data_IF_554380488090
#
_entry.id   IF_554380488090
#
_cell.length_a   1.000
_cell.length_b   1.000
_cell.length_c   1.000
_cell.angle_alpha   90.00
_cell.angle_beta   90.00
_cell.angle_gamma   90.00
#
_symmetry.space_group_name_H-M   'P 1'
#
loop_
_entity.id
_entity.type
_entity.pdbx_description
1 polymer ?
#
# COMPACT_ATOMS: atom_id res chain seq x y z
N UNK A 1 50.03 36.43 -64.12
CA UNK A 1 49.26 36.73 -63.31
C UNK A 1 49.13 36.55 -61.94
N UNK A 2 50.17 37.73 -61.81
CA UNK A 2 49.64 38.23 -60.08
C UNK A 2 50.13 37.35 -59.14
N UNK A 3 50.93 37.63 -58.69
CA UNK A 3 51.92 39.01 -57.54
C UNK A 3 50.81 39.68 -56.89
N UNK A 4 51.56 40.26 -55.56
CA UNK A 4 52.43 40.25 -54.64
C UNK A 4 52.49 39.90 -53.37
N UNK A 5 53.35 39.22 -52.48
CA UNK A 5 54.22 39.93 -51.32
C UNK A 5 54.29 40.63 -50.31
N UNK A 6 54.40 40.22 -49.07
CA UNK A 6 55.24 41.05 -48.34
C UNK A 6 54.57 41.66 -46.87
N UNK A 7 55.41 40.26 -45.69
CA UNK A 7 55.84 41.49 -44.13
C UNK A 7 54.99 41.74 -43.42
N UNK A 8 55.20 41.42 -42.12
CA UNK A 8 55.45 42.48 -40.91
C UNK A 8 53.99 42.46 -40.22
N UNK A 9 53.63 42.26 -38.83
CA UNK A 9 52.69 42.91 -38.14
C UNK A 9 53.56 44.10 -37.24
N UNK A 10 52.27 44.19 -36.68
CA UNK A 10 52.30 45.69 -35.62
C UNK A 10 50.96 45.99 -35.21
N UNK A 11 50.51 45.96 -34.07
CA UNK A 11 49.31 46.78 -33.18
C UNK A 11 48.27 47.00 -33.49
N UNK A 12 47.34 46.63 -33.26
CA UNK A 12 45.68 46.72 -32.61
C UNK A 12 45.02 48.53 -32.79
N UNK A 13 43.91 47.79 -33.25
CA UNK A 13 43.56 49.34 -34.24
C UNK A 13 41.82 49.38 -33.42
N UNK A 14 41.94 50.88 -33.05
CA UNK A 14 40.57 51.59 -32.73
C UNK A 14 39.77 51.17 -32.97
N UNK A 15 38.07 51.28 -32.04
CA UNK A 15 37.37 52.46 -31.57
C UNK A 15 36.98 53.03 -32.89
N UNK A 16 35.40 52.98 -33.02
CA UNK A 16 34.69 54.37 -33.13
C UNK A 16 33.10 53.83 -33.02
N UNK A 17 32.40 54.58 -32.33
CA UNK A 17 31.32 55.07 -32.69
C UNK A 17 30.67 55.95 -31.71
N UNK A 18 30.10 57.24 -31.98
CA UNK A 18 29.39 58.23 -31.75
C UNK A 18 29.47 58.94 -30.54
N UNK A 19 30.03 60.31 -30.45
CA UNK A 19 29.85 61.21 -29.25
C UNK A 19 28.91 62.61 -29.92
N UNK A 20 28.06 63.12 -29.23
CA UNK A 20 26.97 63.93 -29.47
C UNK A 20 27.05 64.93 -28.54
N UNK A 21 27.50 66.45 -28.93
CA UNK A 21 27.53 67.46 -27.54
C UNK A 21 26.34 67.96 -26.93
N UNK A 22 24.96 67.63 -26.92
CA UNK A 22 24.17 68.01 -26.50
C UNK A 22 23.95 67.82 -24.33
N UNK A 23 24.81 67.05 -23.91
CA UNK A 23 24.70 66.79 -22.72
C UNK A 23 25.01 67.22 -21.59
N UNK A 24 26.32 68.39 -21.95
CA UNK A 24 26.95 68.57 -20.53
C UNK A 24 27.28 70.62 -20.84
N UNK A 25 26.14 71.03 -20.81
CA UNK A 25 26.11 72.20 -20.59
C UNK A 25 24.28 73.13 -20.02
N UNK A 26 23.78 72.33 -18.92
CA UNK A 26 23.05 72.77 -17.88
C UNK A 26 23.57 72.63 -16.30
N UNK A 27 24.81 72.59 -16.14
CA UNK A 27 25.64 72.45 -15.12
C UNK A 27 24.67 74.00 -13.99
N UNK A 28 24.23 74.18 -12.85
CA UNK A 28 23.75 75.13 -12.55
C UNK A 28 22.61 76.00 -12.11
N UNK A 29 21.85 75.86 -12.14
CA UNK A 29 20.79 76.43 -10.98
C UNK A 29 19.83 75.79 -9.95
N UNK A 30 20.23 75.98 -8.74
CA UNK A 30 19.11 75.42 -7.43
C UNK A 30 18.05 76.44 -7.34
N UNK A 31 17.17 75.63 -6.84
CA UNK A 31 16.15 76.86 -5.51
C UNK A 31 15.13 75.53 -5.44
N UNK A 32 14.63 75.47 -3.91
CA UNK A 32 13.95 75.19 -3.26
C UNK A 32 12.30 75.72 -3.44
N UNK A 33 11.51 74.76 -3.81
CA UNK A 33 10.05 74.69 -3.45
C UNK A 33 9.28 73.75 -3.27
N UNK A 34 8.32 73.74 -1.99
CA UNK A 34 8.13 72.47 -1.61
C UNK A 34 7.26 72.25 -2.75
N UNK A 35 6.66 70.71 -2.32
CA UNK A 35 5.84 69.69 -2.77
C UNK A 35 5.63 68.71 -2.16
N UNK A 36 5.03 67.57 -1.15
CA UNK A 36 4.56 66.65 -0.88
C UNK A 36 4.89 66.13 0.36
N UNK A 37 4.36 66.81 1.49
CA UNK A 37 3.97 66.01 3.22
C UNK A 37 2.56 65.33 2.82
N UNK A 38 1.74 65.26 1.63
CA UNK A 38 0.68 64.67 1.74
C UNK A 38 0.69 63.26 0.94
N UNK A 39 1.93 62.97 0.09
CA UNK A 39 2.07 61.70 -0.22
C UNK A 39 2.24 60.85 0.94
N UNK A 40 3.29 61.41 1.41
CA UNK A 40 3.79 60.17 2.62
C UNK A 40 2.51 59.77 3.73
N UNK A 41 1.63 61.11 3.90
CA UNK A 41 0.60 61.25 4.66
C UNK A 41 -0.64 59.94 4.56
N UNK A 42 -0.88 59.81 3.05
CA UNK A 42 -1.51 58.69 2.67
C UNK A 42 -1.04 57.49 2.51
N UNK A 43 -0.41 57.52 2.10
CA UNK A 43 0.76 55.92 2.52
C UNK A 43 0.75 55.50 3.75
N UNK A 44 0.88 56.01 4.67
CA UNK A 44 0.91 55.75 5.99
C UNK A 44 -0.82 55.37 6.30
N UNK A 45 -1.51 56.21 5.91
CA UNK A 45 -2.97 55.67 6.38
C UNK A 45 -3.46 54.37 5.70
N UNK A 46 -2.86 54.04 4.57
CA UNK A 46 -3.24 53.30 3.89
C UNK A 46 -2.56 51.96 4.06
N UNK A 47 -1.44 51.90 4.59
CA UNK A 47 -0.61 51.12 6.00
C UNK A 47 -1.36 50.51 6.87
N UNK A 48 -1.78 51.98 7.62
CA UNK A 48 -2.94 51.46 8.95
C UNK A 48 -4.10 50.83 8.53
N UNK A 49 -4.91 51.31 7.54
CA UNK A 49 -5.89 50.18 6.99
C UNK A 49 -5.86 48.72 6.83
N UNK A 50 -4.76 48.78 6.48
CA UNK A 50 -4.10 46.94 5.72
C UNK A 50 -3.94 46.32 7.03
N UNK A 51 -2.96 46.99 8.04
CA UNK A 51 -2.82 46.31 9.06
C UNK A 51 -4.18 45.91 9.99
N UNK A 52 -4.92 47.06 10.27
CA UNK A 52 -6.56 46.75 11.05
C UNK A 52 -7.04 45.50 10.21
N UNK A 53 -7.79 45.45 8.85
CA UNK A 53 -8.29 44.99 8.34
C UNK A 53 -7.71 43.40 8.25
N UNK A 54 -6.25 43.46 8.49
CA UNK A 54 -5.67 42.03 8.71
C UNK A 54 -5.92 41.32 9.87
N UNK A 55 -5.76 42.54 10.97
CA UNK A 55 -6.06 41.90 12.52
C UNK A 55 -7.38 41.95 12.57
N UNK A 56 -8.55 42.12 12.03
CA UNK A 56 -9.94 42.16 12.20
C UNK A 56 -10.29 40.73 11.49
N UNK A 57 -9.77 40.29 10.57
CA UNK A 57 -9.70 38.78 9.74
C UNK A 57 -9.38 38.07 10.61
N UNK A 58 -8.15 37.81 11.42
CA UNK A 58 -7.13 37.18 11.81
C UNK A 58 -8.29 37.06 13.66
N UNK A 59 -8.60 38.15 14.10
CA UNK A 59 -9.38 38.10 14.80
C UNK A 59 -11.04 37.30 15.05
N UNK A 60 -11.55 37.38 13.63
CA UNK A 60 -12.56 36.90 13.31
C UNK A 60 -12.86 35.39 13.27
N UNK A 61 -11.37 35.06 12.87
CA UNK A 61 -11.27 33.66 12.83
C UNK A 61 -10.95 32.98 14.02
N UNK A 62 -10.00 33.56 14.51
CA UNK A 62 -10.11 33.09 16.59
C UNK A 62 -11.25 32.73 16.60
N UNK A 63 -12.25 34.11 16.97
CA UNK A 63 -13.78 34.04 17.32
C UNK A 63 -14.69 32.64 16.94
N UNK A 64 -14.28 32.37 15.52
CA UNK A 64 -15.23 31.67 14.79
C UNK A 64 -14.28 29.92 15.55
N UNK A 65 -13.31 29.79 15.73
CA UNK A 65 -12.66 28.96 16.21
C UNK A 65 -13.21 28.46 17.72
N UNK A 66 -13.20 29.83 18.49
CA UNK A 66 -13.58 29.51 19.92
C UNK A 66 -14.80 29.14 19.97
N UNK A 67 -15.87 29.42 19.00
CA UNK A 67 -17.43 29.53 18.88
C UNK A 67 -17.19 27.35 18.90
N UNK A 68 -16.57 27.65 17.42
CA UNK A 68 -17.28 25.99 17.08
C UNK A 68 -16.33 24.81 18.14
N UNK A 69 -15.05 25.38 18.71
CA UNK A 69 -14.83 24.38 19.61
C UNK A 69 -15.49 23.99 21.28
N UNK A 70 -16.71 25.55 21.39
CA UNK A 70 -17.60 25.74 22.42
C UNK A 70 -18.67 25.11 21.77
N UNK A 71 -19.45 24.76 20.52
CA UNK A 71 -20.73 24.32 20.26
C UNK A 71 -20.70 22.75 20.24
N UNK A 72 -19.34 22.07 20.44
CA UNK A 72 -19.61 20.29 20.87
C UNK A 72 -19.42 20.47 21.99
N UNK A 73 -19.80 21.12 22.83
CA UNK A 73 -19.51 21.07 24.24
C UNK A 73 -21.16 21.43 24.67
N UNK A 74 -22.12 22.05 24.10
CA UNK A 74 -23.63 22.83 23.96
C UNK A 74 -24.06 21.72 23.18
N UNK A 75 -23.74 20.48 22.54
CA UNK A 75 -24.97 20.11 21.63
C UNK A 75 -25.15 18.60 22.36
N UNK A 76 -25.15 18.60 23.96
CA UNK A 76 -25.14 16.97 24.73
C UNK A 76 -25.15 15.61 23.98
N UNK A 77 -24.52 15.49 23.46
CA UNK A 77 -23.97 14.09 22.40
C UNK A 77 -23.19 13.88 23.98
N UNK A 78 -24.13 13.02 24.87
CA UNK A 78 -23.62 11.59 25.52
C UNK A 78 -24.18 10.68 24.79
N UNK A 79 -23.28 9.88 23.76
CA UNK A 79 -22.85 9.14 23.10
C UNK A 79 -23.31 7.58 24.24
N UNK A 80 -24.87 7.21 24.14
CA UNK A 80 -25.08 6.48 24.78
C UNK A 80 -24.29 5.13 24.12
N UNK A 81 -23.53 4.42 24.27
CA UNK A 81 -22.71 3.62 23.33
C UNK A 81 -24.26 2.17 23.46
N UNK A 82 -24.54 1.99 22.30
CA UNK A 82 -25.41 0.92 21.61
C UNK A 82 -24.73 -0.51 22.29
N UNK A 83 -24.81 -1.04 23.54
CA UNK A 83 -24.59 -2.10 23.74
C UNK A 83 -25.82 -3.11 23.44
N UNK A 84 -25.07 -3.47 22.32
CA UNK A 84 -26.04 -4.89 21.57
C UNK A 84 -25.51 -4.55 20.32
N UNK A 85 -24.60 -5.14 19.48
CA UNK A 85 -24.39 -5.87 18.12
C UNK A 85 -23.84 -7.62 18.98
N UNK A 86 -25.02 -8.23 19.27
CA UNK A 86 -24.27 -9.61 19.39
C UNK A 86 -23.26 -9.79 19.00
N UNK A 87 -22.34 -10.04 19.98
CA UNK A 87 -21.31 -10.37 19.74
C UNK A 87 -21.44 -12.47 19.31
N UNK A 88 -21.38 -13.01 18.37
CA UNK A 88 -21.34 -14.70 18.51
C UNK A 88 -20.03 -14.65 18.44
N UNK A 89 -19.70 -14.59 19.40
CA UNK A 89 -18.67 -15.45 20.50
C UNK A 89 -17.64 -15.23 19.51
N UNK A 90 -17.02 -14.03 19.04
CA UNK A 90 -16.26 -14.34 17.65
C UNK A 90 -14.85 -14.82 18.10
N UNK A 91 -14.53 -15.71 17.72
CA UNK A 91 -13.50 -16.70 17.45
C UNK A 91 -12.28 -15.94 16.60
N UNK A 92 -10.88 -16.22 16.54
CA UNK A 92 -9.90 -15.26 16.65
C UNK A 92 -9.35 -15.94 15.16
N UNK A 93 -8.46 -15.91 14.71
CA UNK A 93 -8.05 -16.43 13.19
C UNK A 93 -6.40 -17.32 13.42
N UNK A 94 -6.31 -17.73 12.87
CA UNK A 94 -4.41 -18.78 12.25
C UNK A 94 -4.42 -17.43 11.61
N UNK A 95 -2.41 -17.15 11.92
CA UNK A 95 -1.50 -16.39 11.03
C UNK A 95 -0.68 -17.32 10.03
N UNK A 96 -0.27 -17.63 9.21
CA UNK A 96 -0.03 -18.16 8.20
C UNK A 96 0.97 -17.52 7.22
N UNK A 97 2.42 -17.22 8.29
CA UNK A 97 4.04 -16.74 7.62
C UNK A 97 4.44 -17.78 6.60
N UNK A 98 4.14 -16.86 4.93
CA UNK A 98 6.05 -17.46 4.51
C UNK A 98 7.08 -17.07 4.75
N UNK A 99 8.12 -17.78 4.73
CA UNK A 99 9.35 -17.22 5.18
C UNK A 99 9.95 -18.06 4.06
N UNK A 100 11.55 -17.33 3.68
CA UNK A 100 12.47 -17.85 2.96
C UNK A 100 13.64 -17.14 3.31
N UNK A 101 14.65 -17.57 4.20
CA UNK A 101 16.11 -16.88 4.78
C UNK A 101 16.00 -15.47 4.96
N UNK A 102 15.05 -15.80 5.64
CA UNK A 102 14.83 -13.92 6.65
C UNK A 102 14.59 -13.83 7.71
N UNK A 103 15.34 -15.18 8.87
CA UNK A 103 14.97 -15.35 9.94
C UNK A 103 14.89 -13.74 10.80
N UNK A 104 15.91 -12.97 10.52
CA UNK A 104 15.38 -11.50 11.52
C UNK A 104 13.74 -10.69 11.25
N UNK A 105 13.56 -11.02 9.84
CA UNK A 105 11.89 -10.16 9.39
C UNK A 105 11.03 -11.48 10.20
N UNK A 106 11.54 -12.62 9.53
CA UNK A 106 10.82 -13.74 10.39
C UNK A 106 9.84 -13.52 12.18
N UNK A 107 11.82 -13.15 12.47
CA UNK A 107 10.93 -13.12 14.01
C UNK A 107 10.52 -11.75 14.07
N UNK A 108 10.44 -10.45 13.52
CA UNK A 108 9.67 -9.50 13.77
C UNK A 108 8.57 -9.65 13.56
N UNK A 109 7.84 -10.52 12.60
CA UNK A 109 6.44 -10.85 12.11
C UNK A 109 5.87 -11.92 13.17
N UNK A 110 6.80 -12.62 13.88
CA UNK A 110 5.80 -13.34 14.48
C UNK A 110 5.95 -12.85 16.14
N UNK A 111 7.09 -12.14 16.56
CA UNK A 111 6.79 -11.00 17.61
C UNK A 111 5.90 -10.22 17.52
N UNK A 112 5.02 -9.67 16.16
CA UNK A 112 4.08 -8.77 15.76
C UNK A 112 2.86 -9.53 15.88
N UNK A 113 2.37 -10.17 15.37
CA UNK A 113 1.32 -11.18 15.27
C UNK A 113 0.86 -11.70 16.49
N UNK A 114 1.52 -12.64 17.41
CA UNK A 114 1.53 -12.86 18.61
C UNK A 114 0.87 -11.50 19.55
N UNK A 115 1.09 -10.57 19.04
CA UNK A 115 0.87 -9.65 19.79
C UNK A 115 -0.84 -9.15 19.93
N UNK A 116 -1.16 -9.68 18.18
CA UNK A 116 -2.23 -9.22 18.11
C UNK A 116 -4.12 -9.90 18.83
N UNK A 117 -4.46 -9.42 19.50
CA UNK A 117 -5.56 -10.28 20.61
C UNK A 117 -6.35 -10.98 19.82
N UNK A 118 -6.46 -11.27 18.35
CA UNK A 118 -7.22 -12.24 17.54
C UNK A 118 -6.65 -13.55 16.76
N UNK A 119 -4.87 -13.22 17.39
CA UNK A 119 -4.53 -14.48 16.84
C UNK A 119 -4.68 -16.08 17.80
N UNK A 120 -5.02 -17.03 17.35
CA UNK A 120 -5.31 -18.13 17.81
C UNK A 120 -3.88 -19.13 17.61
N UNK A 121 -3.60 -18.65 16.34
CA UNK A 121 -2.53 -19.50 16.02
C UNK A 121 -1.52 -19.34 15.31
N UNK A 122 -0.39 -19.18 15.06
CA UNK A 122 0.65 -18.98 14.50
C UNK A 122 0.91 -19.96 13.55
N UNK A 123 1.56 -20.28 12.47
CA UNK A 123 2.15 -21.37 11.09
C UNK A 123 2.96 -20.40 10.23
N UNK A 124 4.28 -21.02 10.54
CA UNK A 124 5.61 -20.77 10.11
C UNK A 124 5.41 -21.71 8.75
N UNK A 125 5.33 -21.74 7.72
CA UNK A 125 5.48 -22.18 6.06
C UNK A 125 7.45 -21.87 6.21
N UNK A 126 7.89 -23.17 6.15
CA UNK A 126 9.19 -23.46 6.22
C UNK A 126 9.76 -24.34 5.03
N UNK A 127 10.10 -23.46 3.91
CA UNK A 127 10.70 -24.19 2.56
C UNK A 127 12.14 -24.11 2.22
N UNK A 128 13.00 -24.00 3.26
CA UNK A 128 14.21 -23.88 3.23
C UNK A 128 14.75 -25.40 3.29
N UNK A 129 15.91 -26.06 3.03
CA UNK A 129 16.29 -27.33 2.79
C UNK A 129 16.88 -27.78 3.91
N UNK A 130 17.44 -26.76 4.76
CA UNK A 130 17.91 -27.09 6.31
C UNK A 130 16.84 -26.51 6.96
N UNK A 131 15.90 -28.06 7.95
CA UNK A 131 15.26 -27.44 9.21
C UNK A 131 15.78 -26.17 10.11
N UNK A 132 14.51 -25.48 10.48
CA UNK A 132 14.64 -24.51 11.42
C UNK A 132 15.33 -24.92 12.19
N UNK A 133 16.74 -23.77 13.12
CA UNK A 133 17.65 -24.42 14.02
C UNK A 133 17.45 -24.40 15.03
N UNK A 134 17.36 -25.40 16.07
CA UNK A 134 16.64 -25.41 17.60
C UNK A 134 16.57 -24.30 18.25
N UNK A 135 18.12 -23.19 17.83
CA UNK A 135 17.87 -21.73 18.75
C UNK A 135 17.19 -20.59 17.72
N UNK A 136 16.44 -21.17 16.50
CA UNK A 136 15.63 -20.48 16.49
C UNK A 136 14.05 -20.57 16.59
N UNK A 137 13.62 -22.05 16.72
CA UNK A 137 12.65 -22.89 16.93
C UNK A 137 12.15 -22.44 18.82
N UNK A 138 13.45 -22.24 19.65
CA UNK A 138 13.04 -21.94 20.91
C UNK A 138 12.78 -20.47 20.75
N UNK A 139 13.54 -19.57 20.67
CA UNK A 139 13.08 -18.14 20.25
C UNK A 139 11.78 -17.70 20.15
N UNK A 140 11.25 -18.22 18.91
CA UNK A 140 9.88 -18.28 18.31
C UNK A 140 9.17 -18.30 18.88
N UNK A 141 9.51 -19.37 20.10
CA UNK A 141 8.23 -19.95 21.11
C UNK A 141 8.51 -19.16 22.20
N UNK A 142 9.10 -18.91 22.61
CA UNK A 142 9.94 -17.72 23.57
C UNK A 142 8.79 -16.50 22.99
N UNK A 143 9.12 -15.74 22.63
CA UNK A 143 8.56 -14.38 21.59
C UNK A 143 6.89 -14.63 21.28
N UNK A 144 6.22 -15.84 21.39
CA UNK A 144 4.67 -16.33 20.98
C UNK A 144 4.43 -16.04 22.22
N UNK A 145 4.92 -16.38 23.32
CA UNK A 145 4.56 -16.52 24.98
C UNK A 145 4.45 -15.19 25.33
N UNK A 146 5.62 -14.93 25.48
CA UNK A 146 5.71 -13.36 26.09
C UNK A 146 5.33 -12.22 25.54
N UNK A 147 4.89 -12.00 23.90
CA UNK A 147 4.01 -11.26 23.15
C UNK A 147 2.60 -11.53 23.00
N UNK A 148 2.04 -12.68 23.39
CA UNK A 148 0.90 -12.89 23.64
C UNK A 148 0.24 -12.01 25.10
N UNK A 149 -0.94 -11.17 24.08
CA UNK A 149 -2.02 -10.27 25.21
C UNK A 149 -3.25 -11.35 25.63
N UNK A 150 -3.34 -12.48 25.06
CA UNK A 150 -4.42 -13.10 25.77
C UNK A 150 -3.61 -14.38 26.51
N UNK A 151 -4.90 -15.07 27.38
CA UNK A 151 -4.76 -15.73 28.88
C UNK A 151 -4.39 -17.23 27.81
N UNK A 152 -4.97 -17.38 27.08
CA UNK A 152 -4.80 -18.55 26.10
C UNK A 152 -4.25 -17.97 24.83
N UNK A 153 -2.64 -18.61 25.02
CA UNK A 153 -1.55 -18.18 24.03
C UNK A 153 -1.65 -18.97 22.80
N UNK A 154 -1.24 -18.57 21.69
CA UNK A 154 -1.67 -18.51 20.27
C UNK A 154 -0.98 -20.13 19.98
N UNK A 155 -1.33 -20.94 19.63
CA UNK A 155 -0.68 -22.17 19.31
C UNK A 155 0.61 -21.72 18.02
N UNK A 156 1.72 -22.26 18.31
CA UNK A 156 2.80 -21.61 17.43
C UNK A 156 3.48 -23.33 16.62
N UNK A 157 3.51 -23.32 15.76
CA UNK A 157 4.28 -24.44 14.56
C UNK A 157 4.74 -24.10 13.60
N UNK A 158 5.83 -24.75 13.18
CA UNK A 158 6.34 -24.65 11.35
C UNK A 158 5.62 -25.47 10.87
N UNK A 159 5.30 -25.28 9.65
CA UNK A 159 4.86 -26.65 8.96
C UNK A 159 6.43 -26.49 7.62
N UNK A 160 7.10 -27.63 8.23
CA UNK A 160 8.70 -27.99 7.19
C UNK A 160 8.14 -28.50 6.15
N UNK A 161 8.26 -28.18 4.61
CA UNK A 161 8.69 -28.58 3.37
C UNK A 161 9.81 -29.08 3.04
N UNK A 162 9.82 -30.42 2.25
CA UNK A 162 11.10 -30.95 1.85
C UNK A 162 11.64 -30.12 0.86
N UNK A 163 10.69 -29.38 0.33
CA UNK A 163 11.05 -28.85 -1.15
C UNK A 163 11.13 -27.30 -1.50
N UNK A 164 11.97 -26.20 -1.87
CA UNK A 164 11.56 -24.63 -1.85
C UNK A 164 10.82 -24.55 -2.72
N UNK A 165 9.36 -24.54 -2.77
CA UNK A 165 8.31 -24.28 -3.52
C UNK A 165 6.95 -23.47 -3.15
N UNK A 166 6.87 -22.28 -3.58
CA UNK A 166 5.71 -21.00 -3.48
C UNK A 166 4.28 -21.85 -3.55
N UNK A 167 3.89 -23.21 -3.45
CA UNK A 167 2.74 -24.06 -3.37
C UNK A 167 2.64 -24.25 -1.67
N UNK A 168 3.83 -24.53 -1.15
CA UNK A 168 4.23 -24.96 0.12
C UNK A 168 3.09 -23.78 1.06
N UNK A 169 2.67 -23.09 0.82
CA UNK A 169 1.77 -21.83 1.51
C UNK A 169 0.66 -22.05 1.46
N UNK A 170 0.00 -23.41 0.77
CA UNK A 170 -1.91 -23.34 0.60
C UNK A 170 -1.97 -24.73 1.23
N UNK A 171 -0.49 -25.86 1.76
CA UNK A 171 -0.69 -26.97 1.73
C UNK A 171 -1.86 -27.38 3.12
N UNK A 172 -2.51 -28.36 2.96
CA UNK A 172 -3.48 -28.01 4.47
C UNK A 172 -2.80 -28.30 5.57
N UNK A 173 -3.67 -27.98 6.59
CA UNK A 173 -2.63 -27.49 7.98
C UNK A 173 -3.28 -28.40 8.71
N UNK A 174 -3.07 -29.60 9.71
CA UNK A 174 -3.72 -30.04 10.22
C UNK A 174 -4.03 -29.73 11.85
N UNK A 175 -5.60 -30.08 12.37
CA UNK A 175 -5.63 -29.80 13.60
C UNK A 175 -5.56 -28.17 13.78
N UNK A 176 -6.22 -27.44 12.24
CA UNK A 176 -6.69 -25.94 12.28
C UNK A 176 -8.10 -25.51 12.95
N UNK A 177 -7.92 -25.25 14.23
CA UNK A 177 -9.14 -24.99 15.20
C UNK A 177 -9.83 -23.75 14.16
N UNK A 178 -9.30 -22.87 14.43
CA UNK A 178 -9.77 -21.24 13.08
C UNK A 178 -10.08 -21.73 11.62
N UNK A 179 -11.37 -21.01 11.08
CA UNK A 179 -12.00 -21.26 9.70
C UNK A 179 -10.73 -20.12 9.02
N UNK A 180 -10.51 -19.18 9.85
CA UNK A 180 -9.89 -18.05 9.37
C UNK A 180 -8.91 -18.00 8.76
N UNK A 181 -8.21 -17.96 8.02
CA UNK A 181 -6.41 -18.09 7.86
C UNK A 181 -6.39 -16.25 7.36
N UNK A 182 -5.18 -15.37 8.20
CA UNK A 182 -4.49 -14.32 7.39
C UNK A 182 -3.05 -14.63 7.19
N UNK A 183 -3.15 -14.67 5.81
CA UNK A 183 -1.78 -15.11 5.31
C UNK A 183 -1.35 -13.91 5.12
N UNK A 184 0.34 -13.66 5.15
CA UNK A 184 1.05 -12.58 4.81
C UNK A 184 2.62 -13.10 4.93
N UNK A 185 3.38 -12.86 4.44
CA UNK A 185 4.59 -12.36 3.95
C UNK A 185 5.16 -12.69 5.15
N UNK A 186 6.97 -12.91 5.24
CA UNK A 186 7.48 -12.37 6.25
C UNK A 186 7.90 -10.87 6.48
N UNK A 187 7.96 -10.42 5.53
CA UNK A 187 8.29 -8.71 5.46
C UNK A 187 7.12 -7.89 5.47
N UNK A 188 5.91 -8.08 5.69
CA UNK A 188 4.68 -7.58 5.87
C UNK A 188 4.19 -7.50 7.16
N UNK A 189 4.11 -6.25 7.22
CA UNK A 189 3.31 -5.96 8.81
C UNK A 189 2.41 -5.58 8.31
N UNK A 190 0.97 -5.59 8.95
CA UNK A 190 -0.02 -5.25 9.22
C UNK A 190 -0.81 -4.72 10.66
N UNK A 191 -0.92 -3.54 10.82
CA UNK A 191 -1.30 -2.72 12.59
C UNK A 191 -2.49 -4.15 13.23
N UNK A 192 -2.50 -4.19 14.65
CA UNK A 192 -3.57 -5.23 14.70
C UNK A 192 -5.00 -4.33 14.93
N UNK A 193 -4.75 -3.03 15.09
CA UNK A 193 -6.16 -2.56 15.00
C UNK A 193 -6.49 -2.59 13.66
N UNK A 194 -6.06 -2.49 12.65
CA UNK A 194 -6.36 -2.65 11.08
C UNK A 194 -6.13 -4.13 10.76
N UNK A 195 -5.84 -4.69 11.74
CA UNK A 195 -6.10 -6.33 10.81
C UNK A 195 -7.21 -6.92 11.87
N UNK A 196 -7.39 -6.35 13.21
CA UNK A 196 -8.72 -6.57 13.06
C UNK A 196 -10.06 -6.12 12.63
N UNK A 197 -10.52 -5.05 12.41
CA UNK A 197 -10.97 -4.23 11.05
C UNK A 197 -11.20 -5.36 9.99
N UNK A 198 -10.12 -5.98 9.16
CA UNK A 198 -9.96 -6.83 8.03
C UNK A 198 -10.70 -7.87 8.76
N UNK A 199 -10.69 -8.24 9.51
CA UNK A 199 -11.06 -9.73 10.58
C UNK A 199 -12.40 -9.73 10.70
N UNK A 200 -13.08 -8.39 11.12
CA UNK A 200 -14.35 -8.14 11.16
C UNK A 200 -15.28 -8.32 9.55
N UNK A 201 -14.63 -7.64 8.67
CA UNK A 201 -14.72 -7.55 6.95
C UNK A 201 -15.02 -9.23 7.07
N UNK A 202 -14.13 -9.91 6.70
CA UNK A 202 -13.93 -11.27 7.08
C UNK A 202 -15.16 -11.93 7.72
N UNK A 203 -15.08 -11.30 8.46
CA UNK A 203 -16.45 -12.28 9.55
C UNK A 203 -18.28 -12.12 8.56
N UNK A 204 -18.43 -10.73 7.80
CA UNK A 204 -19.36 -10.90 7.27
C UNK A 204 -19.07 -11.35 6.24
N UNK A 205 -17.94 -11.73 5.44
CA UNK A 205 -17.81 -12.37 4.11
C UNK A 205 -16.88 -13.62 4.17
N UNK A 206 -17.44 -14.31 5.11
CA UNK A 206 -16.10 -15.51 5.34
C UNK A 206 -15.81 -16.36 4.20
N UNK A 207 -16.57 -16.53 3.15
CA UNK A 207 -16.15 -17.15 1.73
C UNK A 207 -15.52 -15.96 0.88
N UNK A 208 -15.35 -15.00 0.95
CA UNK A 208 -14.64 -14.02 0.48
C UNK A 208 -12.69 -14.20 0.72
N UNK A 209 -11.96 -13.60 0.24
CA UNK A 209 -10.62 -13.57 0.20
C UNK A 209 -11.02 -11.74 0.19
N UNK A 210 -10.33 -11.48 1.66
CA UNK A 210 -10.60 -10.16 2.27
C UNK A 210 -9.13 -9.57 2.68
N UNK A 211 -8.65 -8.46 2.11
CA UNK A 211 -7.27 -7.97 1.92
C UNK A 211 -6.99 -6.69 1.84
N UNK A 212 -5.06 -6.80 1.55
CA UNK A 212 -4.60 -5.28 1.67
C UNK A 212 -4.17 -5.02 0.53
N UNK A 213 -4.11 -5.94 -0.62
CA UNK A 213 -2.96 -5.87 -1.75
C UNK A 213 -3.96 -5.93 -3.02
N UNK A 214 -4.83 -4.90 -3.25
CA UNK A 214 -5.69 -4.80 -4.63
C UNK A 214 -5.07 -4.75 -5.94
N UNK A 215 -5.44 -5.96 -7.14
CA UNK A 215 -4.51 -5.97 -7.66
C UNK A 215 -6.08 -6.10 -9.40
N UNK A 216 -5.68 -5.60 -10.70
CA UNK A 216 -6.58 -5.87 -11.45
C UNK A 216 -5.93 -6.75 -12.83
N UNK A 217 -7.13 -7.11 -13.27
CA UNK A 217 -6.61 -7.91 -14.80
C UNK A 217 -8.03 -7.24 -16.10
N UNK A 218 -7.30 -7.12 -16.62
CA UNK A 218 -7.94 -7.10 -18.19
C UNK A 218 -7.62 -7.95 -19.31
N UNK A 219 -8.74 -8.12 -20.30
CA UNK A 219 -8.25 -8.84 -21.71
C UNK A 219 -7.40 -7.91 -22.45
N UNK A 220 -6.39 -8.36 -23.20
CA UNK A 220 -5.83 -7.33 -23.80
C UNK A 220 -6.17 -7.78 -25.10
N UNK A 221 -5.52 -8.81 -25.42
CA UNK A 221 -5.98 -9.22 -27.02
C UNK A 221 -6.83 -10.66 -26.69
N UNK A 222 -7.32 -11.14 -28.25
CA UNK A 222 -7.86 -11.93 -28.14
C UNK A 222 -7.68 -12.01 -29.71
N UNK A 223 -7.13 -13.67 -30.07
CA UNK A 223 -6.36 -13.79 -31.22
C UNK A 223 -6.51 -15.19 -31.30
N UNK A 224 -7.13 -15.80 -32.61
CA UNK A 224 -7.22 -16.94 -32.90
C UNK A 224 -7.53 -18.62 -31.92
N UNK A 225 -8.33 -17.66 -31.00
CA UNK A 225 -8.64 -18.84 -30.01
C UNK A 225 -8.18 -18.62 -28.46
N UNK A 226 -7.09 -17.17 -28.69
CA UNK A 226 -6.00 -17.44 -27.55
C UNK A 226 -6.35 -16.34 -26.89
N UNK A 227 -6.47 -16.02 -25.54
CA UNK A 227 -6.87 -15.11 -25.06
C UNK A 227 -5.96 -14.57 -23.82
N UNK A 228 -5.15 -12.80 -24.12
CA UNK A 228 -4.36 -12.49 -23.68
C UNK A 228 -4.52 -11.60 -22.79
N UNK A 229 -3.74 -11.76 -21.17
CA UNK A 229 -4.76 -11.08 -20.19
C UNK A 229 -3.29 -10.01 -19.93
N UNK A 230 -3.67 -8.68 -19.67
CA UNK A 230 -2.64 -7.99 -18.33
C UNK A 230 -3.20 -7.53 -17.04
N UNK A 231 -1.84 -8.27 -15.80
CA UNK A 231 -2.13 -7.63 -14.96
C UNK A 231 -1.61 -6.23 -14.07
N UNK A 232 -2.50 -5.23 -13.28
CA UNK A 232 -2.77 -4.48 -13.25
C UNK A 232 -2.02 -4.01 -11.35
N UNK A 233 -1.13 -3.46 -11.39
CA UNK A 233 -0.82 -3.03 -10.51
C UNK A 233 -1.32 -1.84 -9.90
N UNK A 234 -1.22 -1.04 -8.62
CA UNK A 234 -1.73 -0.33 -7.96
C UNK A 234 -2.37 0.90 -8.70
N UNK A 235 -1.32 1.40 -9.45
CA UNK A 235 -1.58 2.51 -10.62
C UNK A 235 -2.81 1.71 -11.43
N UNK A 236 -2.97 0.84 -12.16
CA UNK A 236 -4.27 0.19 -13.25
C UNK A 236 -5.71 0.26 -11.95
N UNK A 237 -5.44 0.27 -10.44
CA UNK A 237 -6.42 -0.08 -10.25
C UNK A 237 -7.06 1.20 -9.14
N UNK A 238 -5.94 2.06 -9.42
CA UNK A 238 -6.24 3.74 -8.99
C UNK A 238 -6.77 4.08 -9.85
N UNK A 239 -6.62 3.98 -11.61
CA UNK A 239 -6.83 4.66 -12.65
C UNK A 239 -8.23 4.09 -13.06
N UNK A 240 -8.56 2.97 -12.83
CA UNK A 240 -9.76 2.01 -13.29
C UNK A 240 -10.63 2.04 -12.41
N UNK A 241 -10.25 2.43 -10.96
CA UNK A 241 -11.51 2.65 -9.66
C UNK A 241 -11.86 1.19 -9.81
N UNK A 242 -11.40 -0.06 -10.33
CA UNK A 242 -11.76 -1.48 -9.50
C UNK A 242 -10.19 -2.06 -9.58
N UNK A 243 -11.24 -3.65 -9.22
CA UNK A 243 -10.15 -4.72 -9.12
C UNK A 243 -10.52 -6.20 -9.37
N UNK A 244 -9.81 -6.92 -9.16
CA UNK A 244 -10.49 -8.23 -9.37
C UNK A 244 -10.02 -9.51 -8.87
N UNK A 245 -8.55 -9.14 -7.93
CA UNK A 245 -7.76 -9.89 -7.21
C UNK A 245 -7.11 -9.31 -5.89
N UNK A 246 -6.84 -9.94 -4.52
CA UNK A 246 -6.27 -9.53 -3.52
C UNK A 246 -5.23 -10.49 -3.35
N UNK A 247 -4.62 -10.05 -3.25
CA UNK A 247 -2.81 -10.92 -2.99
C UNK A 247 -3.05 -11.39 -1.83
N UNK A 248 -2.56 -13.09 -1.95
CA UNK A 248 -2.10 -13.80 -0.63
C UNK A 248 -1.04 -13.12 0.17
N UNK A 249 -0.49 -12.21 0.20
CA UNK A 249 0.92 -11.63 0.44
C UNK A 249 0.50 -10.86 2.00
N UNK A 250 -0.76 -10.20 1.66
CA UNK A 250 -2.21 -9.89 2.85
C UNK A 250 -2.89 -9.92 2.98
N UNK A 251 -4.08 -11.23 3.43
CA UNK A 251 -5.08 -11.21 3.15
C UNK A 251 -5.27 -12.48 4.13
N UNK A 252 -7.10 -12.35 4.43
CA UNK A 252 -8.05 -13.50 4.98
C UNK A 252 -8.26 -14.17 3.88
N UNK A 253 -8.43 -15.35 4.36
CA UNK A 253 -9.72 -16.47 3.24
C UNK A 253 -10.03 -17.02 4.11
N UNK A 254 -11.09 -18.68 3.93
CA UNK A 254 -11.30 -19.18 4.84
C UNK A 254 -10.31 -20.78 4.59
N UNK A 255 -10.05 -21.11 5.77
CA UNK A 255 -9.45 -22.58 5.82
C UNK A 255 -9.66 -23.49 4.56
N UNK A 256 -10.87 -23.79 3.70
CA UNK A 256 -11.46 -24.61 2.71
C UNK A 256 -10.23 -24.60 1.51
N UNK A 257 -10.08 -23.49 1.45
CA UNK A 257 -9.04 -22.93 0.74
C UNK A 257 -7.54 -23.38 -0.05
N UNK A 258 -7.25 -23.42 1.73
CA UNK A 258 -5.94 -24.81 1.98
C UNK A 258 -6.22 -26.36 0.88
N UNK A 259 -7.33 -26.34 1.22
CA UNK A 259 -7.44 -28.03 0.77
C UNK A 259 -7.96 -28.00 -0.71
N UNK A 260 -8.59 -26.65 -0.96
CA UNK A 260 -9.33 -26.96 -2.39
C UNK A 260 -7.75 -26.37 -3.46
N UNK A 261 -7.17 -25.72 -2.86
CA UNK A 261 -5.63 -25.48 -3.43
C UNK A 261 -4.92 -26.48 -4.04
N UNK A 262 -5.13 -27.67 -2.38
CA UNK A 262 -3.97 -28.49 -2.50
C UNK A 262 -4.51 -30.06 -3.31
N UNK A 263 -5.64 -30.16 -3.27
CA UNK A 263 -6.06 -31.45 -3.77
C UNK A 263 -7.70 -30.80 -5.34
N UNK A 264 -7.96 -29.46 -5.43
CA UNK A 264 -8.71 -29.16 -6.50
C UNK A 264 -8.72 -28.34 -7.47
N UNK A 265 -7.43 -28.17 -7.48
CA UNK A 265 -6.57 -27.01 -8.20
C UNK A 265 -6.09 -28.12 -9.22
N UNK A 266 -6.01 -27.76 -10.69
CA UNK A 266 -5.55 -28.50 -11.83
C UNK A 266 -4.09 -28.50 -11.65
N UNK A 267 -3.37 -29.53 -11.53
CA UNK A 267 -1.53 -30.37 -11.52
C UNK A 267 -0.81 -28.98 -12.23
N UNK A 268 -1.29 -29.20 -13.35
CA UNK A 268 -0.19 -28.05 -14.63
C UNK A 268 -0.80 -26.90 -13.60
N UNK A 269 -1.41 -26.30 -13.27
CA UNK A 269 -1.07 -25.10 -12.26
C UNK A 269 -0.09 -24.94 -11.12
N UNK A 270 -0.18 -26.04 -10.48
CA UNK A 270 0.99 -25.91 -9.77
C UNK A 270 2.10 -26.27 -9.90
N UNK A 271 2.56 -27.12 -11.02
CA UNK A 271 3.46 -27.32 -11.95
C UNK A 271 4.17 -26.05 -12.24
N UNK A 272 3.16 -25.23 -12.90
CA UNK A 272 3.56 -23.52 -13.33
C UNK A 272 4.19 -22.70 -11.83
N UNK A 273 3.30 -22.70 -11.43
CA UNK A 273 3.64 -21.91 -9.86
C UNK A 273 5.14 -22.21 -9.56
N UNK A 274 5.99 -23.60 -9.27
CA UNK A 274 6.90 -23.70 -9.00
C UNK A 274 8.25 -23.94 -10.25
N UNK A 275 8.01 -24.25 -10.65
CA UNK A 275 9.05 -23.64 -12.21
C UNK A 275 8.98 -22.28 -12.03
N UNK A 276 8.32 -21.26 -12.15
CA UNK A 276 8.09 -19.63 -12.42
C UNK A 276 8.58 -19.13 -11.20
N UNK A 277 8.23 -20.17 -10.25
CA UNK A 277 8.31 -19.24 -8.93
C UNK A 277 7.38 -18.21 -8.56
N UNK A 278 6.35 -18.22 -9.14
CA UNK A 278 5.52 -16.62 -8.91
C UNK A 278 4.20 -17.20 -9.23
N UNK A 279 3.06 -16.30 -9.50
CA UNK A 279 1.68 -16.47 -9.55
C UNK A 279 0.92 -17.40 -8.65
N UNK A 280 1.10 -17.72 -7.38
CA UNK A 280 0.13 -18.45 -6.36
C UNK A 280 -0.50 -17.90 -5.95
N UNK A 281 -0.08 -16.64 -5.60
CA UNK A 281 -1.55 -15.61 -5.08
C UNK A 281 -2.43 -15.38 -5.99
N UNK A 282 -2.09 -15.37 -7.75
CA UNK A 282 -2.79 -15.22 -9.00
C UNK A 282 -3.66 -16.25 -8.91
N UNK A 283 -3.08 -17.86 -8.47
CA UNK A 283 -3.30 -18.92 -8.76
C UNK A 283 -4.30 -19.25 -7.77
N UNK A 284 -4.39 -18.44 -6.48
CA UNK A 284 -5.13 -18.88 -5.09
C UNK A 284 -6.26 -17.66 -5.18
N UNK A 285 -6.07 -16.12 -6.51
CA UNK A 285 -7.42 -15.75 -6.31
C UNK A 285 -8.64 -16.02 -7.68
N UNK A 286 -8.23 -16.77 -8.41
CA UNK A 286 -8.28 -17.67 -9.82
C UNK A 286 -9.37 -18.78 -8.88
N UNK A 287 -9.04 -19.56 -7.61
CA UNK A 287 -9.41 -20.59 -7.29
C UNK A 287 -10.88 -20.00 -6.56
N UNK A 288 -10.55 -18.97 -5.34
CA UNK A 288 -11.42 -18.35 -4.57
C UNK A 288 -12.87 -18.02 -5.29
N UNK A 289 -12.30 -17.13 -6.61
CA UNK A 289 -13.12 -16.88 -7.02
C UNK A 289 -14.19 -17.63 -8.55
N UNK A 290 -13.41 -18.69 -8.92
CA UNK A 290 -14.28 -20.03 -9.55
C UNK A 290 -14.82 -20.92 -8.31
N UNK A 291 -14.53 -20.68 -6.65
CA UNK A 291 -15.12 -21.53 -6.15
C UNK A 291 -16.61 -20.73 -5.26
N UNK A 292 -16.58 -19.57 -5.40
CA UNK A 292 -17.44 -18.29 -5.10
C UNK A 292 -18.66 -17.63 -6.21
N UNK A 293 -17.90 -17.61 -7.13
CA UNK A 293 -18.44 -16.83 -7.96
C UNK A 293 -18.52 -15.22 -7.59
N UNK A 294 -17.69 -14.52 -7.00
CA UNK A 294 -17.87 -13.43 -6.39
C UNK A 294 -15.84 -12.99 -5.96
N UNK A 295 -16.28 -11.60 -6.36
CA UNK A 295 -15.17 -10.57 -6.24
C UNK A 295 -14.69 -10.53 -4.61
N UNK A 296 -13.41 -10.47 -4.79
CA UNK A 296 -12.55 -10.11 -3.29
C UNK A 296 -12.97 -8.90 -2.51
N UNK A 297 -12.35 -8.55 -1.16
CA UNK A 297 -13.02 -7.56 -0.84
C UNK A 297 -12.04 -7.07 -0.26
N UNK A 298 -11.33 -5.60 -0.90
CA UNK A 298 -10.27 -4.51 -0.38
C UNK A 298 -10.53 -4.01 0.63
N UNK A 299 -9.88 -4.12 1.57
CA UNK A 299 -9.55 -3.41 2.89
C UNK A 299 -8.42 -2.16 2.88
N UNK A 300 -8.99 -0.63 2.90
CA UNK A 300 -8.24 0.60 3.30
C UNK A 300 -7.49 0.31 4.41
N UNK A 301 -5.82 0.08 4.87
CA UNK A 301 -5.35 0.04 5.78
C UNK A 301 -3.48 0.46 5.27
N UNK A 302 -3.06 0.90 6.71
CA UNK A 302 -1.72 1.07 6.08
C UNK A 302 -1.05 -0.81 6.39
N UNK A 303 -0.39 -1.05 5.46
CA UNK A 303 0.87 -2.15 5.59
C UNK A 303 1.98 -1.47 5.74
N UNK A 304 2.82 -2.50 6.26
CA UNK A 304 4.51 -1.80 6.03
C UNK A 304 5.55 -2.83 5.52
N UNK A 305 6.02 -2.76 4.04
CA UNK A 305 6.95 -3.57 4.13
C UNK A 305 8.15 -3.29 4.80
N UNK A 306 8.88 -4.30 6.07
CA UNK A 306 9.90 -3.91 6.14
C UNK A 306 11.33 -4.89 5.70
N UNK A 307 10.83 -5.10 4.61
CA UNK A 307 12.10 -6.01 3.63
C UNK A 307 12.39 -5.15 2.60
N UNK A 308 13.96 -4.98 2.24
CA UNK A 308 14.27 -4.05 1.27
C UNK A 308 14.34 -4.39 0.09
N UNK A 309 14.24 -5.75 -0.21
CA UNK A 309 14.39 -6.45 -1.80
C UNK A 309 13.56 -7.79 -1.93
N UNK A 310 12.65 -8.01 -2.87
CA UNK A 310 11.91 -9.64 -2.19
C UNK A 310 11.73 -9.79 -4.53
N UNK A 311 11.06 -11.10 -4.48
CA UNK A 311 10.68 -11.26 -5.93
C UNK A 311 10.15 -10.09 -6.87
N UNK A 312 8.92 -9.57 -5.94
CA UNK A 312 8.45 -8.44 -6.68
C UNK A 312 8.98 -6.97 -7.36
N UNK A 313 10.75 -7.09 -6.58
CA UNK A 313 11.66 -5.80 -7.43
C UNK A 313 12.23 -6.41 -8.20
N UNK A 314 12.19 -7.30 -9.23
CA UNK A 314 12.66 -7.72 -10.43
C UNK A 314 11.58 -6.91 -11.70
N UNK A 315 13.15 -6.41 -12.48
CA UNK A 315 12.20 -6.17 -13.93
C UNK A 315 11.20 -6.94 -14.45
N UNK A 316 11.21 -8.31 -14.64
CA UNK A 316 10.10 -8.71 -15.58
C UNK A 316 8.82 -9.72 -14.92
N UNK A 317 8.53 -8.86 -13.31
CA UNK A 317 7.93 -9.79 -12.84
C UNK A 317 6.68 -9.44 -12.98
N UNK A 318 6.39 -8.03 -13.75
CA UNK A 318 4.67 -7.72 -14.05
C UNK A 318 4.84 -8.55 -15.39
N UNK A 319 6.04 -8.77 -16.30
CA UNK A 319 5.34 -9.46 -17.47
C UNK A 319 5.42 -11.15 -17.43
N UNK A 320 5.90 -11.26 -16.34
CA UNK A 320 5.68 -12.87 -16.02
C UNK A 320 4.20 -12.89 -15.31
N UNK A 321 3.71 -11.85 -14.40
CA UNK A 321 2.30 -11.91 -14.22
C UNK A 321 1.61 -12.04 -15.21
N UNK A 322 1.56 -11.44 -16.46
CA UNK A 322 0.69 -11.23 -17.67
C UNK A 322 0.76 -12.51 -18.28
N UNK A 323 1.82 -13.22 -18.24
CA UNK A 323 1.72 -14.66 -18.80
C UNK A 323 1.26 -15.88 -17.96
N UNK A 324 1.46 -15.58 -16.71
CA UNK A 324 0.76 -16.68 -15.35
C UNK A 324 -1.28 -16.39 -15.54
N UNK A 325 -1.61 -15.09 -16.24
CA UNK A 325 -2.75 -14.67 -16.38
C UNK A 325 -3.43 -15.56 -17.45
N UNK A 326 -2.63 -15.35 -18.66
CA UNK A 326 -2.72 -15.92 -19.89
C UNK A 326 -2.71 -17.51 -19.68
N UNK A 327 -1.96 -18.38 -19.35
CA UNK A 327 -1.78 -19.41 -19.40
C UNK A 327 -2.62 -20.14 -18.55
N UNK A 328 -2.68 -19.72 -17.21
CA UNK A 328 -3.91 -20.02 -16.31
C UNK A 328 -5.17 -20.24 -17.11
N UNK A 329 -5.70 -18.96 -17.67
CA UNK A 329 -7.09 -18.74 -18.32
C UNK A 329 -7.39 -19.99 -19.46
N UNK A 330 -5.88 -20.59 -19.85
CA UNK A 330 -6.12 -21.55 -20.71
C UNK A 330 -6.33 -23.08 -20.01
N UNK A 331 -5.42 -23.10 -18.66
CA UNK A 331 -5.04 -24.53 -18.21
C UNK A 331 -6.95 -24.39 -17.51
N UNK A 332 -7.24 -23.35 -16.72
CA UNK A 332 -8.81 -23.08 -16.20
C UNK A 332 -9.47 -23.65 -17.34
N UNK A 333 -9.71 -23.30 -18.70
CA UNK A 333 -10.76 -23.72 -19.36
C UNK A 333 -11.39 -21.85 -19.31
N UNK A 334 -10.98 -20.98 -18.44
CA UNK A 334 -12.00 -19.59 -18.52
C UNK A 334 -11.26 -18.66 -17.36
N UNK A 335 -11.47 -17.41 -17.57
CA UNK A 335 -10.72 -16.54 -16.49
C UNK A 335 -11.85 -16.39 -15.05
N UNK A 336 -11.75 -17.07 -13.85
CA UNK A 336 -13.42 -16.56 -12.96
C UNK A 336 -13.38 -15.76 -12.52
N UNK A 337 -12.34 -14.40 -12.50
CA UNK A 337 -11.80 -13.35 -11.61
C UNK A 337 -12.95 -12.66 -12.02
N UNK A 338 -13.37 -12.11 -11.06
CA UNK A 338 -14.56 -11.06 -11.10
C UNK A 338 -14.25 -9.14 -10.81
N UNK A 339 -14.42 -8.29 -11.62
CA UNK A 339 -14.19 -7.35 -11.12
C UNK A 339 -14.89 -6.31 -10.06
N UNK A 340 -14.61 -5.75 -9.31
CA UNK A 340 -15.53 -4.90 -8.38
C UNK A 340 -14.29 -3.49 -7.99
N UNK A 341 -15.53 -2.69 -7.06
CA UNK A 341 -15.17 -1.67 -6.50
C UNK A 341 -15.40 -1.68 -4.90
N UNK A 342 -15.86 -2.36 -4.95
CA UNK A 342 -16.09 -2.57 -3.19
C UNK A 342 -15.18 -2.01 -2.39
N UNK A 343 -15.02 -1.06 -1.53
CA UNK A 343 -13.60 -1.02 -0.19
C UNK A 343 -14.44 -0.73 0.94
N UNK A 344 -13.79 -1.83 1.68
CA UNK A 344 -13.63 -1.56 3.27
C UNK A 344 -13.44 -0.33 3.73
N UNK A 345 -13.71 0.37 4.78
CA UNK A 345 -12.77 1.57 4.79
C UNK A 345 -13.70 1.19 6.64
N UNK A 346 -12.61 1.41 7.88
CA UNK A 346 -12.66 1.50 9.34
C UNK A 346 -13.48 3.23 9.65
N UNK A 347 -14.56 3.34 9.65
CA UNK A 347 -14.96 4.45 9.98
C UNK A 347 -14.45 5.51 11.10
N UNK A 348 -13.73 4.62 11.81
CA UNK A 348 -12.94 5.38 12.76
C UNK A 348 -11.84 6.77 12.12
N UNK A 349 -11.38 6.15 11.03
CA UNK A 349 -10.22 6.25 10.55
C UNK A 349 -10.40 7.43 9.28
N UNK A 350 -11.44 7.97 8.85
CA UNK A 350 -12.41 8.46 7.86
C UNK A 350 -12.96 9.18 8.22
N UNK A 351 -12.57 10.86 7.78
CA UNK A 351 -13.84 12.13 8.61
C UNK A 351 -14.73 12.25 7.72
N UNK A 352 -14.58 11.64 6.14
CA UNK A 352 -15.94 12.41 5.03
C UNK A 352 -16.06 10.80 4.42
N UNK A 353 -17.61 10.61 4.64
CA UNK A 353 -18.04 9.17 3.70
C UNK A 353 -18.74 9.69 2.74
#
# INVERSE_FOLDING_TARGET
MSTLIGIRGEDDNSIDALYSPAKEKAANRGAYSSRSPLLLRRARQLLGEAKLKLFLCFFALCVLVFVTSRLSSFMGWNPHYPSSVSSPSRGGYTVLINTWKRNSLLKQSVAHYASCSGTEAIHVVWSESDPPSESLKAYLKKIVFYKSQTAQKPNFKFDINEEDNLNNRFKPIEDLKTDAIFSVDDDVIVPCPTLNFAFTVWQSAPFAMVGFVPRMHWLEKAKHGDTYYKYGGWWSVWWMGTYSMVLSKAAFFHRKYLDLYTHKMPSPIHDYVSRERNCEDIAMSLLVANATSAPPIWVKGKIYEIGSSGISSLKEHSEKRNKCLSDFATLYGTIPLLSTNVKAVDARQEWFW
#
